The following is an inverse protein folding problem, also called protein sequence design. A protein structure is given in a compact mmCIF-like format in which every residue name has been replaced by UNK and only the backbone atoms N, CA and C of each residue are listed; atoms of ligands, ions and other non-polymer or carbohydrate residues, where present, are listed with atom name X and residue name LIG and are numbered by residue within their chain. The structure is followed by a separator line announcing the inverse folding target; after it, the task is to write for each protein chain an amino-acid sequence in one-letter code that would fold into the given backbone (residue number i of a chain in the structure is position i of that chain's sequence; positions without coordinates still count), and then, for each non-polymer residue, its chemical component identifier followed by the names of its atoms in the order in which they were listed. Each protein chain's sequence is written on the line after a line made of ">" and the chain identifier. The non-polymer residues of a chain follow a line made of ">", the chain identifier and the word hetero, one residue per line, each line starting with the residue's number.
data_IF_857719755386
#
_entry.id   IF_857719755386
#
_cell.length_a   1.000
_cell.length_b   1.000
_cell.length_c   1.000
_cell.angle_alpha   90.00
_cell.angle_beta   90.00
_cell.angle_gamma   90.00
#
_symmetry.space_group_name_H-M   'P 1'
#
loop_
_entity.id
_entity.type
_entity.pdbx_description
1 polymer ?
#
# COMPACT_ATOMS: atom_id res chain seq x y z
N UNK A 1 8.51 2.94 -1.95
CA UNK A 1 8.73 3.51 -0.37
C UNK A 1 7.76 3.07 0.13
N UNK A 2 8.29 2.33 1.26
CA UNK A 2 7.24 2.53 2.51
C UNK A 2 7.71 3.45 3.92
N UNK A 3 6.65 3.73 4.42
CA UNK A 3 7.19 4.48 5.18
C UNK A 3 6.11 4.37 6.66
N UNK A 4 6.67 4.49 8.11
CA UNK A 4 5.35 4.28 9.19
C UNK A 4 5.50 5.54 10.04
N UNK A 5 4.14 5.71 10.41
CA UNK A 5 4.12 6.48 11.63
C UNK A 5 4.88 6.62 12.80
N UNK A 6 5.66 7.39 14.20
CA UNK A 6 5.90 6.61 14.80
C UNK A 6 5.16 5.98 15.99
N UNK A 7 3.97 6.36 15.89
CA UNK A 7 3.36 5.77 16.92
C UNK A 7 2.59 4.41 16.43
N UNK A 8 3.23 3.99 15.18
CA UNK A 8 2.38 2.70 14.62
C UNK A 8 1.40 2.24 14.02
N UNK A 9 0.61 3.92 13.79
CA UNK A 9 -1.00 3.82 13.72
C UNK A 9 -1.31 4.23 11.97
N UNK A 10 0.14 4.24 11.30
CA UNK A 10 -0.05 4.23 10.34
C UNK A 10 0.92 4.23 9.06
N UNK A 11 0.76 3.83 8.54
CA UNK A 11 1.68 2.77 7.11
C UNK A 11 1.42 3.95 5.65
N UNK A 12 2.42 4.18 5.09
CA UNK A 12 2.26 4.67 3.90
C UNK A 12 2.75 4.08 2.93
N UNK A 13 2.37 3.92 1.30
CA UNK A 13 3.37 3.18 -0.04
C UNK A 13 3.48 4.64 -0.79
N UNK A 14 4.13 5.25 -1.12
CA UNK A 14 4.71 6.23 -2.05
C UNK A 14 6.03 5.80 -2.90
N UNK A 15 5.80 6.37 -4.21
CA UNK A 15 7.18 6.34 -5.14
C UNK A 15 7.48 7.56 -5.13
N UNK A 16 8.42 7.64 -5.84
CA UNK A 16 9.92 8.81 -5.98
C UNK A 16 9.96 9.27 -7.42
N UNK A 17 9.18 10.47 -7.13
CA UNK A 17 9.12 10.79 -8.98
C UNK A 17 10.83 11.49 -8.57
N UNK A 18 11.97 10.79 -9.66
CA UNK A 18 13.15 11.50 -9.52
C UNK A 18 13.47 12.86 -10.45
N UNK A 19 12.45 12.87 -11.09
CA UNK A 19 12.45 14.48 -12.13
C UNK A 19 12.22 15.07 -11.06
N UNK A 20 11.34 15.48 -10.49
CA UNK A 20 10.57 16.54 -9.58
C UNK A 20 11.13 16.38 -8.04
N UNK A 21 11.96 15.21 -8.04
CA UNK A 21 12.25 15.05 -6.40
C UNK A 21 11.54 14.88 -5.39
N UNK A 22 9.99 14.76 -5.83
CA UNK A 22 9.41 14.43 -5.06
C UNK A 22 8.61 13.01 -4.97
N UNK A 23 8.18 12.77 -3.17
CA UNK A 23 7.72 11.71 -2.91
C UNK A 23 6.28 11.85 -3.45
N UNK A 24 5.48 10.64 -4.09
CA UNK A 24 4.25 10.58 -4.72
C UNK A 24 3.51 9.71 -3.75
N UNK A 25 2.24 10.17 -3.42
CA UNK A 25 1.39 9.05 -2.35
C UNK A 25 0.68 8.37 -2.93
N UNK A 26 0.69 6.61 -2.79
CA UNK A 26 -0.15 5.60 -3.37
C UNK A 26 -0.94 5.19 -2.47
N UNK A 27 -0.66 4.89 -1.28
CA UNK A 27 -1.86 4.68 -0.37
C UNK A 27 -1.24 4.44 1.29
N UNK A 28 -2.51 4.67 2.02
CA UNK A 28 -2.90 4.55 3.04
C UNK A 28 -2.90 3.82 4.20
N UNK A 29 -2.38 2.79 4.74
CA UNK A 29 -3.08 1.79 5.93
C UNK A 29 -3.24 2.79 7.07
N UNK A 30 -4.48 3.05 7.78
CA UNK A 30 -4.11 3.43 9.15
C UNK A 30 -5.46 2.41 10.05
N UNK A 31 -4.78 2.32 11.29
CA UNK A 31 -5.42 1.31 12.43
C UNK A 31 -5.27 2.26 13.96
N UNK A 32 -6.16 2.42 14.49
CA UNK A 32 -6.83 2.81 15.55
C UNK A 32 -5.85 2.67 16.80
N UNK A 33 -5.88 1.48 16.57
CA UNK A 33 -4.94 0.38 17.80
C UNK A 33 -3.12 0.23 17.35
N UNK A 34 -2.60 -0.50 16.27
CA UNK A 34 -2.15 -0.38 16.26
C UNK A 34 -1.92 -0.85 14.32
N UNK A 35 -0.76 -0.95 13.61
CA UNK A 35 -0.81 -1.64 12.00
C UNK A 35 0.06 -3.06 12.25
N UNK A 36 -0.50 -3.89 12.13
CA UNK A 36 0.44 -5.02 12.10
C UNK A 36 1.32 -5.36 10.72
N UNK A 37 2.57 -6.02 11.05
CA UNK A 37 3.65 -6.18 10.04
C UNK A 37 3.04 -7.59 9.38
N UNK A 38 2.09 -8.21 9.41
CA UNK A 38 2.36 -9.36 9.17
C UNK A 38 1.46 -9.34 7.24
N UNK A 39 0.54 -8.42 7.20
CA UNK A 39 0.15 -7.93 5.50
C UNK A 39 0.59 -6.86 5.06
N UNK A 40 2.12 -6.74 5.15
CA UNK A 40 3.30 -5.17 4.61
C UNK A 40 4.04 -5.90 3.02
N UNK A 41 3.77 -6.81 2.18
CA UNK A 41 3.90 -7.32 1.39
C UNK A 41 3.79 -6.50 0.45
N UNK A 42 4.26 -5.79 -0.34
CA UNK A 42 4.52 -5.00 -1.60
C UNK A 42 5.72 -5.07 -2.66
N UNK A 43 5.26 -4.87 -3.78
CA UNK A 43 6.85 -5.18 -5.02
C UNK A 43 6.25 -4.02 -5.98
N UNK A 44 7.19 -4.16 -7.25
CA UNK A 44 6.46 -4.03 -8.57
C UNK A 44 6.32 -5.15 -9.30
N UNK A 45 5.13 -4.96 -10.50
CA UNK A 45 4.95 -6.31 -10.96
C UNK A 45 6.10 -6.14 -12.27
N UNK A 46 6.51 -7.20 -12.54
CA UNK A 46 7.98 -7.50 -13.66
C UNK A 46 7.23 -6.47 -14.82
N UNK A 47 8.33 -6.20 -15.14
CA UNK A 47 7.76 -5.23 -16.68
C UNK A 47 6.75 -4.46 -16.57
N UNK A 48 6.84 -4.15 -15.48
CA UNK A 48 5.42 -3.06 -16.10
C UNK A 48 5.12 -1.86 -14.66
N UNK A 49 4.59 -0.76 -14.88
CA UNK A 49 4.55 0.18 -14.12
C UNK A 49 3.80 -0.19 -12.81
N UNK A 50 2.98 -1.55 -12.70
CA UNK A 50 2.32 -1.60 -11.27
C UNK A 50 2.93 -1.97 -10.56
N UNK A 51 2.12 -1.50 -9.25
CA UNK A 51 2.26 -1.47 -8.04
C UNK A 51 1.33 -2.95 -7.60
N UNK A 52 2.31 -3.94 -6.54
CA UNK A 52 1.08 -4.76 -5.91
C UNK A 52 1.24 -4.41 -4.44
N UNK A 53 0.36 -4.28 -3.85
CA UNK A 53 0.61 -4.58 -2.60
C UNK A 53 -1.04 -5.06 -1.38
N UNK A 54 -0.36 -5.46 -0.17
CA UNK A 54 -1.32 -5.86 0.69
C UNK A 54 -1.87 -4.98 1.38
N UNK A 55 -3.26 -5.23 1.55
CA UNK A 55 -3.67 -3.97 2.72
C UNK A 55 -4.96 -4.45 3.37
N UNK A 56 -5.29 -3.80 4.29
CA UNK A 56 -6.52 -4.40 5.52
C UNK A 56 -6.99 -3.01 5.76
N UNK A 57 -7.70 -2.12 5.00
CA UNK A 57 -7.86 -0.98 4.87
C UNK A 57 -9.44 -1.08 4.85
N UNK A 58 -9.96 -2.17 4.68
CA UNK A 58 -11.05 -2.75 4.73
C UNK A 58 -11.72 -3.23 5.75
N UNK A 59 -10.46 -3.67 7.04
CA UNK A 59 -10.89 -4.84 8.27
C UNK A 59 -10.27 -6.31 7.57
N UNK A 60 -9.76 -6.58 6.29
CA UNK A 60 -9.38 -7.78 5.80
C UNK A 60 -8.30 -7.74 5.00
N UNK A 61 -7.71 -8.84 4.95
CA UNK A 61 -6.40 -8.88 4.28
C UNK A 61 -6.81 -9.09 2.99
N UNK A 62 -6.32 -7.99 1.97
CA UNK A 62 -6.87 -7.86 0.33
C UNK A 62 -5.39 -7.63 -0.22
N UNK A 63 -5.42 -8.35 -1.51
CA UNK A 63 -4.06 -8.05 -2.22
C UNK A 63 -4.86 -7.05 -3.39
N UNK A 64 -3.65 -6.35 -4.08
CA UNK A 64 -4.64 -4.46 -4.59
C UNK A 64 -3.28 -4.30 -5.77
N UNK A 65 -3.64 -4.17 -6.57
CA UNK A 65 -3.12 -3.88 -7.84
C UNK A 65 -3.34 -2.27 -7.82
N UNK A 66 -1.97 -1.22 -8.27
CA UNK A 66 -2.40 0.05 -8.88
C UNK A 66 -1.60 0.68 -9.83
N UNK A 67 -1.73 1.08 -10.75
CA UNK A 67 -0.93 1.84 -11.38
C UNK A 67 -0.73 3.48 -10.47
N UNK A 68 0.28 3.72 -10.64
CA UNK A 68 0.54 5.11 -9.53
C UNK A 68 -0.20 6.36 -10.82
N UNK A 69 -1.29 7.53 -9.88
CA UNK A 69 -2.30 8.27 -10.68
C UNK A 69 -3.20 7.20 -10.94
N UNK A 70 -3.43 6.08 -11.02
CA UNK A 70 -4.69 5.59 -10.87
C UNK A 70 -5.46 5.05 -9.60
N UNK A 71 -6.96 4.72 -9.15
CA UNK A 71 -7.13 3.86 -8.26
C UNK A 71 -6.87 2.40 -8.11
N UNK A 72 -6.59 2.28 -7.01
CA UNK A 72 -6.18 0.70 -6.74
C UNK A 72 -7.52 -0.08 -7.25
N UNK A 73 -7.12 -1.53 -7.45
CA UNK A 73 -8.10 -2.49 -8.15
C UNK A 73 -7.72 -3.60 -6.77
N UNK A 74 -9.09 -4.19 -5.81
CA UNK A 74 -8.74 -5.33 -5.23
C UNK A 74 -8.99 -6.36 -6.00
N UNK A 75 -7.46 -7.55 -6.13
CA UNK A 75 -8.19 -8.84 -6.84
C UNK A 75 -8.27 -9.78 -6.04
N UNK A 76 -8.67 -9.91 -4.59
CA UNK A 76 -9.54 -10.64 -3.71
C UNK A 76 -10.52 -9.78 -2.67
N UNK A 77 -11.36 -10.73 -2.33
CA UNK A 77 -12.41 -10.18 -1.76
C UNK A 77 -12.51 -11.50 -0.67
N UNK A 78 -13.29 -10.93 0.50
CA UNK A 78 -13.95 -12.08 1.42
C UNK A 78 -14.02 -11.39 2.75
N UNK A 79 -13.74 -12.13 3.54
CA UNK A 79 -13.53 -11.97 5.17
C UNK A 79 -12.02 -13.11 5.05
N UNK A 80 -11.45 -12.52 4.94
CA UNK A 80 -9.76 -12.75 4.88
C UNK A 80 -8.58 -12.44 5.79
N UNK A 81 -8.50 -13.33 6.86
CA UNK A 81 -7.71 -13.16 7.86
C UNK A 81 -6.08 -12.79 8.09
#
# INVERSE_FOLDING_TARGET
>A
VMLEAWDNKDRWIATVDLANKTLEYQHRLHDDAWVNYRFNAFDWLNDSETLYYQSEHTGYSHLYVQKPGEKPVALTSGRLC
#
